data_IF_838137358432
#
_entry.id   IF_838137358432
#
_cell.length_a   1.000
_cell.length_b   1.000
_cell.length_c   1.000
_cell.angle_alpha   90.00
_cell.angle_beta   90.00
_cell.angle_gamma   90.00
#
_symmetry.space_group_name_H-M   'P 1'
#
loop_
_entity.id
_entity.type
_entity.pdbx_description
1 polymer ?
#
# COMPACT_ATOMS: atom_id res chain seq x y z
N UNK A 1 -9.66 7.25 40.46
CA UNK A 1 -9.39 7.99 38.49
C UNK A 1 -10.35 7.44 37.47
N UNK A 2 -10.78 8.44 36.94
CA UNK A 2 -11.78 8.22 35.92
C UNK A 2 -10.40 7.72 34.95
N UNK A 3 -10.52 6.47 34.09
CA UNK A 3 -9.74 5.96 33.30
C UNK A 3 -10.52 6.89 32.00
N UNK A 4 -9.18 7.43 31.46
CA UNK A 4 -8.97 7.99 29.87
C UNK A 4 -8.73 7.15 29.39
N UNK A 5 -8.88 7.48 27.83
CA UNK A 5 -8.86 6.94 26.48
C UNK A 5 -7.22 6.69 26.32
N UNK A 6 -6.17 7.85 26.67
CA UNK A 6 -4.69 7.93 26.75
C UNK A 6 -4.35 7.02 27.37
N UNK A 7 -4.81 6.70 28.89
CA UNK A 7 -4.35 5.51 29.76
C UNK A 7 -4.59 4.10 29.07
N UNK A 8 -5.66 3.82 28.46
CA UNK A 8 -6.26 2.85 28.25
C UNK A 8 -5.48 2.33 26.52
N UNK A 9 -4.71 3.48 25.66
CA UNK A 9 -4.22 3.53 24.96
C UNK A 9 -2.78 2.77 25.22
N UNK A 10 -2.01 3.92 26.19
CA UNK A 10 -0.97 3.30 26.91
C UNK A 10 -0.57 1.84 26.85
N UNK A 11 -1.74 1.28 27.22
CA UNK A 11 -2.01 0.05 28.55
C UNK A 11 -1.98 -0.63 27.44
N UNK A 12 -3.01 -0.48 26.06
CA UNK A 12 -3.11 -1.27 25.43
C UNK A 12 -1.97 -1.83 24.30
N UNK A 13 -1.13 -0.76 24.08
CA UNK A 13 0.23 -0.69 23.36
C UNK A 13 1.65 -1.12 23.98
N UNK A 14 1.32 -0.85 25.64
CA UNK A 14 2.22 -1.89 26.25
C UNK A 14 1.96 -3.39 26.36
N UNK A 15 0.54 -3.68 26.19
CA UNK A 15 -0.02 -5.09 25.89
C UNK A 15 0.31 -5.89 24.80
N UNK A 16 0.85 -4.92 23.56
CA UNK A 16 0.68 -5.11 22.39
C UNK A 16 2.38 -4.92 21.48
N UNK A 17 2.75 -5.90 21.08
CA UNK A 17 3.93 -5.35 19.80
C UNK A 17 3.41 -5.12 18.31
N UNK A 18 2.78 -3.05 18.17
CA UNK A 18 2.01 -2.84 17.45
C UNK A 18 3.22 -2.20 16.57
N UNK A 19 3.09 -1.97 15.36
CA UNK A 19 3.97 -1.48 14.25
C UNK A 19 3.44 0.23 14.23
N UNK A 20 4.46 1.10 14.24
CA UNK A 20 3.98 2.43 14.35
C UNK A 20 2.86 3.35 13.44
N UNK A 21 2.84 2.45 12.35
CA UNK A 21 1.68 2.79 11.51
C UNK A 21 0.21 2.61 12.82
N UNK A 22 0.23 1.16 13.14
CA UNK A 22 -1.14 1.12 13.07
C UNK A 22 -1.31 2.07 14.99
N UNK A 23 -0.31 1.88 15.60
CA UNK A 23 -0.40 2.80 16.68
C UNK A 23 -0.98 4.15 16.31
N UNK A 24 -0.01 5.00 15.47
CA UNK A 24 -0.87 6.22 14.49
C UNK A 24 -2.40 6.22 14.18
N UNK A 25 -2.46 5.15 13.88
CA UNK A 25 -4.33 4.63 13.13
C UNK A 25 -4.80 4.60 14.53
N UNK A 26 -4.81 4.37 15.44
CA UNK A 26 -5.39 4.17 17.30
C UNK A 26 -5.63 5.69 17.46
N UNK A 27 -4.60 6.09 17.89
CA UNK A 27 -4.44 7.72 17.76
C UNK A 27 -5.43 8.42 17.20
N UNK A 28 -5.03 8.22 16.01
CA UNK A 28 -6.02 9.13 14.82
C UNK A 28 -7.91 8.78 15.34
N UNK A 29 -8.01 7.42 15.13
CA UNK A 29 -9.39 7.20 15.44
C UNK A 29 -9.47 7.48 16.83
N UNK A 30 -8.79 7.48 17.81
CA UNK A 30 -9.39 7.90 19.02
C UNK A 30 -9.60 9.57 19.50
N UNK A 31 -8.18 10.16 19.09
CA UNK A 31 -8.87 11.55 18.67
C UNK A 31 -9.87 12.17 17.94
N UNK A 32 -10.14 11.13 17.04
CA UNK A 32 -11.26 11.40 15.86
C UNK A 32 -12.94 11.28 16.84
N UNK A 33 -12.64 10.60 17.79
CA UNK A 33 -13.87 10.46 19.10
C UNK A 33 -14.37 11.49 19.78
N UNK A 34 -12.93 11.73 20.84
CA UNK A 34 -12.65 12.93 21.34
C UNK A 34 -13.51 14.60 20.92
N UNK A 35 -13.01 14.28 19.40
CA UNK A 35 -13.54 15.89 18.83
C UNK A 35 -14.98 15.55 18.76
N UNK A 36 -15.67 14.28 18.58
CA UNK A 36 -17.23 14.71 18.69
C UNK A 36 -17.71 14.18 20.01
N UNK A 37 -17.08 13.91 21.68
CA UNK A 37 -17.87 13.79 22.90
C UNK A 37 -16.52 14.30 23.73
N UNK A 38 -16.44 15.05 24.56
CA UNK A 38 -15.79 15.14 25.91
C UNK A 38 -16.24 13.83 26.61
N UNK A 39 -16.47 12.99 26.67
CA UNK A 39 -17.29 11.99 27.55
C UNK A 39 -15.89 10.81 27.92
N UNK A 40 -15.53 10.94 28.98
CA UNK A 40 -14.71 9.40 29.41
C UNK A 40 -15.17 8.18 28.87
N UNK A 41 -14.14 7.25 28.77
CA UNK A 41 -14.14 5.69 28.25
C UNK A 41 -15.18 5.22 28.96
N UNK A 42 -15.64 5.25 30.26
CA UNK A 42 -16.48 4.61 30.98
C UNK A 42 -17.94 5.07 30.83
N UNK A 43 -18.45 6.40 30.58
CA UNK A 43 -19.45 7.03 30.20
C UNK A 43 -20.15 6.60 28.85
N UNK A 44 -19.53 5.95 27.83
CA UNK A 44 -19.93 5.78 26.53
C UNK A 44 -20.66 4.78 26.02
N UNK A 45 -21.48 5.37 25.94
CA UNK A 45 -23.22 3.93 25.53
C UNK A 45 -23.25 3.84 24.41
N UNK A 46 -23.99 2.67 23.98
CA UNK A 46 -24.13 2.50 22.80
C UNK A 46 -24.79 3.52 21.75
N UNK A 47 -26.19 4.08 22.87
CA UNK A 47 -27.00 5.57 21.74
C UNK A 47 -25.71 6.36 21.25
N UNK A 48 -24.94 6.76 21.88
CA UNK A 48 -23.41 7.61 21.67
C UNK A 48 -23.07 7.11 20.36
N UNK A 49 -22.70 5.81 20.65
CA UNK A 49 -21.99 5.16 19.21
C UNK A 49 -22.78 5.43 18.10
N UNK A 50 -24.44 5.39 18.32
CA UNK A 50 -25.12 5.62 16.70
C UNK A 50 -25.13 6.27 16.73
N UNK A 51 -25.22 7.87 17.48
CA UNK A 51 -25.34 9.04 17.00
C UNK A 51 -23.91 9.49 16.07
N UNK A 52 -23.06 9.09 17.13
CA UNK A 52 -21.70 9.20 16.18
C UNK A 52 -21.37 8.62 14.83
N UNK A 53 -22.15 7.10 15.19
CA UNK A 53 -22.50 6.62 13.45
C UNK A 53 -22.74 7.85 12.40
N UNK A 54 -24.09 8.32 12.54
CA UNK A 54 -24.99 9.08 11.83
C UNK A 54 -24.37 10.11 11.28
N UNK A 55 -23.44 11.03 12.39
CA UNK A 55 -22.93 12.25 12.42
C UNK A 55 -21.26 11.77 11.12
N UNK A 56 -21.04 10.55 11.08
CA UNK A 56 -19.96 10.27 10.37
C UNK A 56 -20.01 9.62 9.22
N UNK A 57 -21.39 9.27 9.12
CA UNK A 57 -21.64 8.85 7.48
C UNK A 57 -22.15 9.90 6.92
N UNK A 58 -23.29 10.62 7.53
CA UNK A 58 -24.31 11.86 7.04
C UNK A 58 -23.93 12.94 6.90
N UNK A 59 -23.31 13.60 7.70
CA UNK A 59 -22.92 14.83 8.14
C UNK A 59 -21.49 15.13 7.45
N UNK A 60 -20.55 14.22 8.14
CA UNK A 60 -19.31 14.43 7.47
C UNK A 60 -18.90 13.18 5.81
N UNK A 61 -20.27 12.96 5.59
CA UNK A 61 -20.21 11.81 4.46
C UNK A 61 -19.23 10.94 3.99
N UNK A 62 -18.45 10.46 5.30
CA UNK A 62 -17.39 9.20 5.13
C UNK A 62 -17.97 8.28 4.69
N UNK A 63 -17.09 7.36 3.90
CA UNK A 63 -17.55 5.83 3.66
C UNK A 63 -17.79 4.70 4.89
N UNK A 64 -18.76 3.86 4.67
CA UNK A 64 -19.19 2.82 5.31
C UNK A 64 -17.26 1.74 5.85
N UNK A 65 -16.96 1.75 5.24
CA UNK A 65 -15.69 1.21 5.17
C UNK A 65 -14.67 2.12 6.27
N UNK A 66 -14.90 3.49 5.91
CA UNK A 66 -14.53 4.53 7.46
C UNK A 66 -14.55 3.71 8.46
N UNK A 67 -16.07 4.20 8.70
CA UNK A 67 -16.97 4.02 9.57
C UNK A 67 -16.40 2.72 10.37
N UNK A 68 -16.47 1.94 9.61
CA UNK A 68 -16.27 0.53 10.51
C UNK A 68 -14.49 0.51 10.71
N UNK A 69 -13.37 0.53 10.42
CA UNK A 69 -12.69 1.07 10.69
C UNK A 69 -12.62 1.97 11.97
N UNK A 70 -13.09 2.87 12.19
CA UNK A 70 -13.18 3.67 13.25
C UNK A 70 -13.75 2.89 13.99
N UNK A 71 -14.79 1.98 14.37
CA UNK A 71 -15.13 0.89 15.17
C UNK A 71 -14.59 -0.45 15.23
N UNK A 72 -13.47 -0.60 14.39
CA UNK A 72 -13.00 -2.03 15.17
C UNK A 72 -11.54 -1.40 15.73
N UNK A 73 -11.33 -0.40 15.42
CA UNK A 73 -10.02 0.41 16.28
C UNK A 73 -10.86 0.77 18.23
N UNK A 74 -11.90 1.11 18.31
CA UNK A 74 -11.89 1.73 19.04
C UNK A 74 -12.91 0.25 19.84
N UNK A 75 -13.22 -0.97 19.33
CA UNK A 75 -13.63 -1.99 20.01
C UNK A 75 -12.97 -2.49 20.09
N UNK A 76 -11.54 -2.83 19.67
CA UNK A 76 -10.32 -3.46 20.28
C UNK A 76 -9.85 -3.19 21.32
N UNK A 77 -9.88 -1.59 21.82
CA UNK A 77 -9.46 -0.46 22.81
C UNK A 77 -10.54 -0.95 24.36
N UNK A 78 -11.92 -1.26 23.44
CA UNK A 78 -13.31 -0.88 24.62
C UNK A 78 -12.77 -2.58 25.16
N UNK A 79 -12.81 -3.37 24.39
CA UNK A 79 -12.43 -5.06 24.96
C UNK A 79 -11.39 -5.22 25.84
N UNK A 80 -10.59 -4.83 25.38
CA UNK A 80 -8.99 -4.39 26.12
C UNK A 80 -9.46 -4.01 27.39
N UNK A 81 -10.11 -2.77 27.41
CA UNK A 81 -10.38 -2.41 28.45
C UNK A 81 -10.92 -3.40 29.87
N UNK A 82 -12.64 -3.73 28.87
CA UNK A 82 -13.52 -4.77 30.51
C UNK A 82 -12.50 -5.76 30.44
N UNK A 83 -12.14 -6.50 29.30
CA UNK A 83 -10.55 -7.68 29.96
C UNK A 83 -9.87 -7.78 30.93
N UNK A 84 -9.73 -5.92 31.04
CA UNK A 84 -8.43 -6.07 32.45
C UNK A 84 -8.94 -5.09 33.23
N UNK A 85 -10.71 -5.12 33.59
CA UNK A 85 -10.68 -4.34 34.25
C UNK A 85 -11.17 -2.45 34.24
N UNK A 86 -10.77 -2.01 33.81
CA UNK A 86 -10.62 -0.35 33.02
C UNK A 86 -11.93 -0.02 33.10
N UNK A 87 -12.70 -0.97 32.42
CA UNK A 87 -13.60 -0.28 31.98
C UNK A 87 -15.01 -1.20 32.90
N UNK A 88 -15.81 -0.55 33.37
CA UNK A 88 -17.32 -1.50 34.22
C UNK A 88 -18.34 -2.00 32.94
N UNK A 89 -18.06 -2.43 31.56
CA UNK A 89 -19.26 -2.37 30.76
C UNK A 89 -19.61 -4.17 30.93
N UNK A 90 -21.00 -4.49 30.95
CA UNK A 90 -21.51 -5.72 30.66
C UNK A 90 -21.27 -6.31 29.28
N UNK A 91 -21.05 -5.52 28.57
CA UNK A 91 -20.80 -5.82 26.76
C UNK A 91 -20.35 -4.59 26.32
N UNK A 92 -19.53 -5.15 25.27
CA UNK A 92 -18.89 -3.72 24.69
C UNK A 92 -19.92 -2.93 24.00
N UNK A 93 -19.47 -1.39 24.13
CA UNK A 93 -20.60 -0.79 23.71
C UNK A 93 -20.86 -0.19 21.96
N UNK A 94 -19.48 -0.91 21.33
CA UNK A 94 -19.36 -0.80 19.98
C UNK A 94 -19.66 -2.41 19.51
N UNK A 95 -20.00 -3.21 19.62
CA UNK A 95 -20.83 -4.31 19.42
C UNK A 95 -22.33 -3.88 18.07
N UNK A 96 -22.42 -4.39 17.45
CA UNK A 96 -23.37 -4.53 16.53
C UNK A 96 -23.77 -3.25 15.51
N UNK A 97 -22.62 -2.00 15.73
CA UNK A 97 -22.58 -0.97 15.27
C UNK A 97 -22.11 -0.68 13.53
N UNK A 98 -21.19 -2.15 13.35
CA UNK A 98 -20.98 -1.98 11.84
C UNK A 98 -21.86 -1.89 10.41
N UNK A 99 -21.66 -1.32 9.79
CA UNK A 99 -22.33 -0.90 8.34
C UNK A 99 -22.05 -2.10 7.65
N UNK A 100 -22.89 -2.15 6.83
CA UNK A 100 -22.47 -3.01 5.12
C UNK A 100 -21.82 -1.88 4.43
N UNK A 101 -20.49 -2.72 3.80
CA UNK A 101 -19.68 -1.60 3.02
C UNK A 101 -20.25 -2.01 1.53
N UNK A 102 -20.49 -1.19 0.87
CA UNK A 102 -20.67 -1.32 -0.57
C UNK A 102 -19.70 -2.22 -1.22
N UNK A 103 -19.91 -2.63 -2.25
CA UNK A 103 -18.96 -3.84 -3.44
C UNK A 103 -18.24 -2.41 -4.04
N UNK A 104 -16.95 -2.83 -3.67
CA UNK A 104 -16.27 -1.33 -4.35
C UNK A 104 -14.89 -2.04 -5.74
N UNK A 105 -15.74 -1.86 -6.92
CA UNK A 105 -14.99 -2.44 -8.19
C UNK A 105 -13.55 -1.96 -7.55
N UNK A 106 -12.58 -2.63 -8.05
CA UNK A 106 -11.13 -2.68 -7.79
C UNK A 106 -10.82 -1.63 -8.94
N UNK A 107 -9.86 -0.76 -8.68
CA UNK A 107 -9.40 0.30 -9.74
C UNK A 107 -7.89 -0.26 -10.68
N UNK A 108 -8.35 -0.78 -11.26
CA UNK A 108 -6.97 -1.03 -12.61
C UNK A 108 -6.72 -0.37 -13.22
N UNK A 109 -5.61 -0.49 -13.87
CA UNK A 109 -5.06 0.83 -14.89
C UNK A 109 -5.41 -0.45 -16.74
N UNK A 110 -6.24 0.29 -17.27
CA UNK A 110 -6.33 -0.25 -18.57
C UNK A 110 -5.21 -0.55 -19.50
N UNK A 111 -5.26 -1.05 -20.53
CA UNK A 111 -3.95 -0.89 -21.74
C UNK A 111 -3.32 0.29 -22.03
N UNK A 112 -4.25 1.11 -22.48
CA UNK A 112 -3.66 2.35 -23.02
C UNK A 112 -3.66 3.23 -22.05
N UNK A 113 -4.11 3.11 -20.59
CA UNK A 113 -3.40 3.85 -19.29
C UNK A 113 -2.29 3.58 -18.81
N UNK A 114 -1.82 2.27 -19.40
CA UNK A 114 -0.29 1.73 -18.99
C UNK A 114 0.24 2.03 -20.11
N UNK A 115 0.09 2.24 -21.46
CA UNK A 115 1.05 3.07 -22.42
C UNK A 115 1.08 4.46 -22.00
N UNK A 116 0.40 5.23 -21.80
CA UNK A 116 -0.02 7.24 -21.60
C UNK A 116 1.26 7.17 -20.24
N UNK A 117 1.17 5.91 -19.45
CA UNK A 117 2.51 6.19 -18.60
C UNK A 117 3.73 6.24 -18.85
N UNK A 118 4.03 5.26 -19.77
CA UNK A 118 5.10 4.66 -20.28
C UNK A 118 5.51 5.46 -20.93
N UNK A 119 4.70 6.21 -22.31
CA UNK A 119 5.05 7.52 -23.32
C UNK A 119 4.86 8.58 -22.78
N UNK A 120 4.76 8.68 -21.38
CA UNK A 120 4.68 10.30 -21.03
C UNK A 120 6.49 9.85 -20.01
N UNK A 121 6.51 8.62 -19.50
CA UNK A 121 8.22 8.91 -18.72
C UNK A 121 9.13 8.65 -19.73
N UNK A 122 8.87 8.24 -21.27
CA UNK A 122 10.19 8.19 -22.32
C UNK A 122 10.48 9.57 -22.73
N UNK A 123 8.93 10.25 -22.73
CA UNK A 123 8.94 11.93 -23.06
C UNK A 123 9.74 12.62 -22.09
N UNK A 124 9.61 12.43 -20.92
CA UNK A 124 10.67 13.16 -19.52
C UNK A 124 12.41 12.63 -19.75
N UNK A 125 12.57 11.10 -20.16
CA UNK A 125 13.84 10.94 -20.27
C UNK A 125 14.59 11.52 -20.97
N UNK A 126 13.67 11.72 -22.41
CA UNK A 126 14.02 12.64 -23.87
C UNK A 126 14.61 13.90 -23.45
N UNK A 127 13.69 14.72 -22.53
CA UNK A 127 13.73 15.74 -21.93
C UNK A 127 15.22 16.08 -20.83
N UNK A 128 15.05 14.96 -19.74
CA UNK A 128 16.30 14.90 -18.98
C UNK A 128 17.78 14.76 -20.21
N UNK A 129 18.25 13.70 -20.71
CA UNK A 129 18.64 14.09 -21.57
C UNK A 129 19.46 14.74 -22.51
N UNK A 130 18.02 15.87 -23.29
CA UNK A 130 18.77 17.01 -23.45
C UNK A 130 19.02 17.99 -22.78
N UNK A 131 18.08 18.36 -21.78
CA UNK A 131 17.84 19.58 -20.75
C UNK A 131 18.90 19.05 -19.68
N UNK A 132 19.91 18.19 -19.36
CA UNK A 132 20.04 17.19 -17.66
C UNK A 132 18.64 17.35 -16.94
N UNK A 133 19.36 17.21 -15.79
CA UNK A 133 18.30 17.10 -14.49
C UNK A 133 18.10 18.17 -14.23
N UNK A 134 16.96 18.85 -14.81
CA UNK A 134 16.08 19.88 -14.69
C UNK A 134 14.84 19.48 -13.90
N UNK A 135 14.35 20.79 -13.75
CA UNK A 135 14.55 22.06 -13.37
C UNK A 135 13.78 22.14 -12.36
N UNK A 136 13.91 23.15 -11.51
CA UNK A 136 13.21 23.87 -10.54
C UNK A 136 12.04 24.32 -10.77
N UNK A 137 10.62 23.90 -10.41
CA UNK A 137 9.11 24.83 -10.81
C UNK A 137 9.40 25.49 -8.89
N UNK A 138 9.43 26.89 -8.95
CA UNK A 138 9.91 27.30 -7.74
C UNK A 138 11.14 26.81 -6.35
N UNK A 139 12.03 26.18 -6.61
CA UNK A 139 13.02 25.55 -5.98
C UNK A 139 12.95 24.27 -5.57
N UNK A 140 11.84 23.32 -6.36
CA UNK A 140 11.62 22.31 -6.42
C UNK A 140 12.31 21.15 -7.29
N UNK A 141 13.09 20.15 -7.53
CA UNK A 141 13.18 19.43 -8.03
C UNK A 141 12.25 18.59 -8.81
N UNK A 142 12.29 18.33 -10.15
CA UNK A 142 11.04 17.20 -10.71
C UNK A 142 10.68 16.02 -9.74
N UNK A 143 9.69 15.71 -9.27
CA UNK A 143 9.47 14.30 -8.34
C UNK A 143 9.57 12.83 -9.24
N UNK A 144 9.81 13.29 -10.91
CA UNK A 144 9.64 12.44 -11.96
C UNK A 144 11.26 12.34 -12.16
N UNK A 145 12.30 12.96 -11.48
CA UNK A 145 13.53 12.37 -11.97
C UNK A 145 14.35 12.05 -10.65
N UNK A 146 15.89 11.03 -11.11
CA UNK A 146 16.06 10.17 -12.49
C UNK A 146 15.07 9.95 -13.16
N UNK A 147 14.58 9.95 -14.13
CA UNK A 147 13.36 9.01 -14.99
C UNK A 147 13.63 7.60 -15.11
N UNK A 148 14.91 7.45 -15.56
CA UNK A 148 15.42 6.20 -15.58
C UNK A 148 15.19 5.23 -14.08
N UNK A 149 15.32 5.60 -13.05
CA UNK A 149 15.28 4.97 -11.82
C UNK A 149 13.70 5.05 -11.59
N UNK A 150 12.39 5.92 -12.15
CA UNK A 150 11.41 5.75 -11.47
C UNK A 150 10.78 5.19 -12.62
N UNK A 151 11.37 4.91 -14.12
CA UNK A 151 10.99 4.07 -14.74
C UNK A 151 11.20 2.61 -14.12
N UNK A 152 12.51 2.31 -13.42
CA UNK A 152 12.62 0.88 -13.20
C UNK A 152 11.58 0.87 -11.81
N UNK A 153 11.49 1.49 -11.18
CA UNK A 153 10.21 1.67 -10.31
C UNK A 153 9.02 1.08 -10.67
N UNK A 154 8.41 1.59 -12.07
CA UNK A 154 7.46 1.62 -12.47
C UNK A 154 7.45 -0.27 -12.97
N UNK A 155 8.42 -0.50 -13.68
CA UNK A 155 8.61 -1.72 -14.16
C UNK A 155 8.83 -2.72 -13.06
N UNK A 156 9.42 -3.07 -12.01
CA UNK A 156 9.50 -3.92 -10.74
C UNK A 156 7.63 -3.96 -10.15
N UNK A 157 6.83 -2.44 -9.84
CA UNK A 157 5.59 -2.95 -9.44
C UNK A 157 5.02 -3.52 -10.67
N UNK A 158 5.10 -3.09 -12.09
CA UNK A 158 4.01 -4.13 -13.32
C UNK A 158 4.49 -5.39 -13.34
N UNK A 159 5.78 -5.90 -13.30
CA UNK A 159 6.31 -7.00 -13.77
C UNK A 159 6.15 -8.29 -12.04
N UNK A 160 6.27 -7.65 -11.07
CA UNK A 160 6.19 -8.47 -9.65
C UNK A 160 5.03 -8.54 -8.89
N UNK A 161 4.14 -7.17 -9.07
CA UNK A 161 3.11 -6.86 -8.03
C UNK A 161 3.38 -6.67 -7.13
N UNK A 162 4.75 -6.34 -6.34
CA UNK A 162 4.77 -6.10 -5.10
C UNK A 162 4.54 -5.13 -4.57
N UNK A 163 3.67 -5.36 -2.74
CA UNK A 163 3.36 -3.80 -2.66
C UNK A 163 4.46 -2.99 -2.02
N UNK A 164 4.30 -1.31 -2.28
CA UNK A 164 5.17 -0.16 -2.04
C UNK A 164 5.80 -0.32 -0.94
N UNK A 165 5.47 -1.18 0.19
CA UNK A 165 6.75 -1.43 1.06
C UNK A 165 7.54 -2.59 1.20
N UNK A 166 7.01 -3.23 0.39
CA UNK A 166 8.42 -4.19 -0.12
C UNK A 166 9.24 -3.87 -0.91
N UNK A 167 9.11 -2.80 -1.70
CA UNK A 167 10.06 -2.00 -2.62
C UNK A 167 10.71 -1.39 -1.75
N UNK A 168 10.53 -1.22 -1.02
CA UNK A 168 11.37 -0.08 0.16
C UNK A 168 12.33 -0.59 0.92
N UNK A 169 11.81 -2.36 1.44
CA UNK A 169 12.81 -3.29 1.69
C UNK A 169 13.78 -3.87 1.31
N UNK A 170 13.82 -3.53 0.06
CA UNK A 170 14.58 -4.46 -0.83
C UNK A 170 16.18 -4.03 -0.55
N UNK A 171 16.56 -4.96 -0.64
CA UNK A 171 18.14 -4.69 -0.25
C UNK A 171 19.11 -4.95 -1.25
N UNK A 172 20.26 -4.71 -1.91
CA UNK A 172 21.23 -4.87 -2.88
C UNK A 172 21.50 -6.09 -2.95
N UNK A 173 21.96 -7.03 -1.95
CA UNK A 173 22.10 -8.26 -1.59
C UNK A 173 20.85 -9.28 -1.95
N UNK A 174 19.76 -8.90 -2.05
CA UNK A 174 18.45 -9.11 -2.38
C UNK A 174 18.15 -9.55 -3.19
N UNK A 175 19.08 -9.10 -4.72
CA UNK A 175 18.68 -9.16 -6.26
C UNK A 175 19.32 -10.35 -6.36
N UNK A 176 18.99 -11.23 -6.88
CA UNK A 176 20.13 -12.55 -7.76
C UNK A 176 19.34 -12.27 -9.15
N UNK A 177 20.36 -11.67 -9.93
CA UNK A 177 20.09 -11.57 -11.31
C UNK A 177 20.50 -12.80 -11.85
N UNK A 178 21.58 -13.63 -11.76
CA UNK A 178 21.88 -15.11 -12.28
C UNK A 178 20.58 -15.73 -12.06
N UNK A 179 20.45 -15.94 -10.88
CA UNK A 179 19.09 -17.09 -10.73
C UNK A 179 17.57 -16.41 -11.08
N UNK A 180 17.72 -15.28 -11.69
CA UNK A 180 16.31 -14.60 -11.74
C UNK A 180 15.70 -14.18 -10.92
N UNK A 181 15.48 -13.72 -9.14
CA UNK A 181 14.59 -13.45 -8.07
C UNK A 181 15.21 -12.52 -7.63
N UNK A 182 14.14 -12.32 -6.98
CA UNK A 182 14.09 -11.58 -5.62
C UNK A 182 13.44 -11.58 -4.36
N UNK A 183 14.37 -11.87 -3.46
CA UNK A 183 14.06 -12.33 -2.23
C UNK A 183 13.27 -10.92 -1.84
N UNK A 184 11.84 -11.57 -0.95
CA UNK A 184 11.32 -10.32 -0.23
C UNK A 184 11.23 -10.36 1.24
N UNK A 185 11.89 -9.75 2.17
CA UNK A 185 12.68 -10.02 3.78
C UNK A 185 10.93 -9.47 4.02
N UNK A 186 10.96 -10.37 5.06
CA UNK A 186 10.09 -10.18 6.39
C UNK A 186 9.45 -8.92 6.70
N UNK A 187 10.52 -7.90 7.03
CA UNK A 187 10.04 -6.64 7.72
C UNK A 187 9.50 -5.48 6.44
N UNK A 188 9.39 -6.14 5.06
CA UNK A 188 8.64 -5.52 4.20
C UNK A 188 7.15 -5.74 4.27
N UNK A 189 7.09 -7.38 4.18
CA UNK A 189 5.98 -7.83 4.17
C UNK A 189 4.93 -7.42 5.61
N UNK A 190 3.25 -7.46 5.22
CA UNK A 190 2.58 -7.29 6.30
C UNK A 190 2.25 -8.55 6.90
N UNK A 191 2.66 -9.32 6.53
CA UNK A 191 2.29 -11.08 6.86
C UNK A 191 3.45 -11.38 7.73
N UNK A 192 4.70 -11.07 7.66
CA UNK A 192 6.07 -11.61 8.08
C UNK A 192 6.03 -12.87 7.23
N UNK A 193 6.00 -12.90 5.81
CA UNK A 193 6.47 -13.98 5.69
C UNK A 193 7.47 -13.87 4.60
N UNK A 194 8.83 -14.06 4.58
CA UNK A 194 9.28 -14.09 3.00
C UNK A 194 9.04 -14.94 2.08
N UNK A 195 8.95 -14.24 0.87
CA UNK A 195 8.56 -14.76 -0.26
C UNK A 195 9.45 -14.44 -1.44
N UNK A 196 9.75 -15.25 -2.34
CA UNK A 196 10.52 -14.67 -3.82
C UNK A 196 9.72 -14.47 -5.23
N UNK A 197 9.84 -13.37 -5.58
CA UNK A 197 9.46 -13.20 -6.83
C UNK A 197 10.50 -13.24 -8.14
N UNK A 198 10.14 -13.70 -9.51
CA UNK A 198 11.44 -13.88 -10.63
C UNK A 198 10.70 -12.37 -10.61
N UNK A 199 12.01 -12.55 -11.63
CA UNK A 199 12.93 -11.34 -12.27
C UNK A 199 12.43 -12.11 -14.01
N UNK A 200 11.54 -11.46 -15.00
CA UNK A 200 10.97 -11.69 -16.06
C UNK A 200 12.15 -11.12 -16.76
N UNK A 201 11.87 -11.48 -18.09
CA UNK A 201 13.10 -10.71 -19.05
C UNK A 201 12.53 -9.66 -19.36
N UNK A 202 11.67 -9.04 -19.90
CA UNK A 202 11.15 -7.99 -19.85
C UNK A 202 11.81 -6.44 -18.48
N UNK A 203 11.87 -7.38 -17.42
CA UNK A 203 12.37 -6.44 -15.69
C UNK A 203 14.00 -6.28 -15.59
N UNK A 204 14.45 -7.08 -16.56
CA UNK A 204 16.10 -7.45 -16.68
C UNK A 204 16.80 -6.43 -16.59
N UNK A 205 16.78 -5.75 -17.67
CA UNK A 205 17.39 -4.84 -18.45
C UNK A 205 17.71 -3.30 -17.45
N UNK A 206 16.56 -3.28 -16.93
CA UNK A 206 16.08 -2.01 -15.90
C UNK A 206 16.79 -2.56 -14.03
N UNK A 207 16.51 -3.68 -13.85
CA UNK A 207 17.11 -3.86 -12.65
C UNK A 207 18.41 -4.20 -13.05
N UNK A 208 18.86 -5.10 -13.71
CA UNK A 208 20.64 -4.64 -14.19
C UNK A 208 21.07 -3.85 -14.01
N UNK A 209 20.36 -2.68 -14.68
CA UNK A 209 21.22 -1.18 -14.59
C UNK A 209 21.49 -0.62 -12.78
N UNK A 210 20.20 -0.93 -12.48
CA UNK A 210 19.92 -0.50 -11.27
C UNK A 210 21.23 -0.94 -10.67
N UNK A 211 20.96 -2.26 -9.96
CA UNK A 211 22.20 -2.76 -9.55
C UNK A 211 23.78 -2.32 -9.67
N UNK A 212 23.86 -2.79 -11.12
CA UNK A 212 25.48 -2.20 -11.58
C UNK A 212 25.31 -0.73 -11.23
N UNK A 213 24.75 0.25 -10.77
CA UNK A 213 24.59 1.25 -11.04
C UNK A 213 25.16 1.35 -9.81
N UNK A 214 24.46 1.21 -8.84
CA UNK A 214 24.19 0.68 -7.02
C UNK A 214 26.22 -0.03 -6.82
N UNK A 215 26.49 -1.22 -7.31
CA UNK A 215 27.64 -1.24 -7.43
C UNK A 215 28.80 -0.48 -7.65
N UNK A 216 28.59 0.35 -8.77
CA UNK A 216 29.59 1.39 -9.51
C UNK A 216 29.82 2.24 -7.95
N UNK A 217 28.45 2.23 -7.50
CA UNK A 217 28.38 3.68 -6.59
C UNK A 217 28.78 2.90 -4.95
N UNK A 218 29.12 2.10 -4.86
CA UNK A 218 29.91 1.10 -3.70
C UNK A 218 28.90 1.08 -2.76
N UNK A 219 27.60 0.97 -3.23
CA UNK A 219 26.65 0.63 -2.37
C UNK A 219 26.96 -0.48 -1.17
N UNK A 220 26.78 -0.70 -0.13
CA UNK A 220 26.82 -1.47 1.06
C UNK A 220 25.71 -2.60 0.64
N UNK A 221 25.85 -4.30 0.51
CA UNK A 221 25.04 -5.22 0.54
C UNK A 221 23.41 -5.14 0.95
N UNK A 222 23.65 -4.81 2.12
CA UNK A 222 22.09 -4.59 3.00
C UNK A 222 21.45 -3.40 2.92
N UNK A 223 22.56 -2.36 2.01
CA UNK A 223 21.46 -1.12 2.13
C UNK A 223 20.85 -1.11 0.88
N UNK A 224 19.72 -0.06 1.43
CA UNK A 224 18.17 -0.50 0.24
C UNK A 224 18.33 0.20 -1.23
N UNK A 225 18.19 -0.91 -2.16
CA UNK A 225 18.67 -0.73 -3.73
C UNK A 225 17.72 0.29 -4.27
N UNK A 226 16.40 0.76 -3.86
CA UNK A 226 15.50 1.35 -3.92
C UNK A 226 15.49 2.53 -3.86
N UNK A 227 16.67 3.37 -3.74
CA UNK A 227 16.67 4.87 -2.98
C UNK A 227 16.85 5.46 -4.14
N UNK A 228 15.75 6.95 -3.65
CA UNK A 228 16.28 7.77 -5.01
C UNK A 228 17.69 8.60 -4.51
N UNK A 229 18.32 8.66 -3.46
CA UNK A 229 19.57 9.37 -2.75
C UNK A 229 20.66 8.70 -3.20
N UNK A 230 20.82 7.49 -3.70
CA UNK A 230 21.84 6.61 -4.16
C UNK A 230 22.16 7.31 -5.96
N UNK A 231 20.91 7.85 -6.19
CA UNK A 231 21.58 8.18 -8.03
C UNK A 231 21.48 9.32 -8.50
N UNK A 232 21.00 10.25 -7.21
CA UNK A 232 20.82 11.98 -7.63
C UNK A 232 21.41 12.51 -6.04
N UNK A 233 22.28 12.79 -6.44
CA UNK A 233 23.31 13.53 -5.22
C UNK A 233 22.52 15.09 -4.79
N UNK A 234 21.41 15.75 -5.35
CA UNK A 234 20.90 16.52 -4.54
C UNK A 234 19.98 15.89 -3.31
N UNK A 235 19.88 14.99 -3.32
CA UNK A 235 19.13 13.80 -2.57
C UNK A 235 19.92 13.40 -1.78
N UNK A 236 20.84 12.92 -1.74
CA UNK A 236 21.84 12.03 -1.35
C UNK A 236 21.78 11.93 0.02
N UNK A 237 22.28 13.58 0.76
CA UNK A 237 22.21 14.04 1.92
C UNK A 237 21.04 13.77 2.72
N UNK A 238 19.79 13.61 2.10
CA UNK A 238 18.66 13.77 2.60
C UNK A 238 18.06 12.17 2.86
N UNK A 239 18.87 11.22 2.13
CA UNK A 239 18.39 9.85 2.08
C UNK A 239 19.30 8.67 1.79
N UNK A 240 20.54 9.34 3.10
CA UNK A 240 21.97 8.95 3.33
C UNK A 240 21.48 7.59 4.19
N UNK A 241 20.55 7.55 4.96
CA UNK A 241 19.94 6.22 5.94
C UNK A 241 18.77 5.59 5.46
N UNK A 242 18.57 5.96 3.77
CA UNK A 242 17.79 5.01 3.15
C UNK A 242 16.00 6.08 3.08
N UNK A 243 15.71 5.35 2.18
CA UNK A 243 14.33 6.44 1.15
C UNK A 243 13.09 5.98 2.22
N UNK A 244 11.92 6.80 2.32
CA UNK A 244 10.63 6.27 3.09
C UNK A 244 10.00 6.32 2.03
N UNK A 245 8.71 6.55 2.13
CA UNK A 245 7.58 6.55 1.58
C UNK A 245 7.02 7.71 1.12
N UNK A 246 7.71 9.10 1.19
CA UNK A 246 7.13 10.32 0.83
C UNK A 246 7.70 10.95 -1.05
N UNK A 247 8.80 10.03 -1.16
CA UNK A 247 9.89 9.96 -2.85
C UNK A 247 8.49 9.47 -3.59
N UNK A 248 8.00 7.98 -3.42
CA UNK A 248 6.95 7.49 -4.05
C UNK A 248 5.61 8.05 -4.30
N UNK A 249 5.20 8.80 -3.28
CA UNK A 249 4.00 9.63 -3.15
C UNK A 249 4.10 10.82 -3.87
N UNK A 250 5.42 11.45 -4.00
CA UNK A 250 5.41 12.72 -4.81
C UNK A 250 5.64 12.29 -6.10
N UNK A 251 6.29 11.22 -6.65
CA UNK A 251 6.11 10.69 -8.19
C UNK A 251 4.67 9.66 -8.52
N UNK A 252 4.10 9.65 -7.56
CA UNK A 252 3.31 8.88 -8.27
C UNK A 252 1.32 9.68 -8.29
N UNK A 253 1.81 11.09 -7.53
CA UNK A 253 1.43 12.32 -7.17
C UNK A 253 1.43 13.17 -8.84
N UNK A 254 2.68 13.22 -9.33
CA UNK A 254 3.35 14.44 -10.11
C UNK A 254 2.81 13.32 -11.28
N UNK A 255 3.02 11.76 -11.21
CA UNK A 255 2.58 10.64 -12.58
C UNK A 255 1.09 11.09 -13.18
N UNK A 256 0.40 11.02 -12.08
CA UNK A 256 -1.32 10.81 -12.04
C UNK A 256 -1.80 12.32 -12.35
N UNK A 257 -1.25 13.66 -12.25
CA UNK A 257 -1.25 14.82 -12.18
C UNK A 257 -1.26 15.08 -13.69
N UNK A 258 0.13 14.51 -14.69
CA UNK A 258 0.57 14.84 -15.93
C UNK A 258 -0.03 13.54 -16.73
N UNK A 259 -0.67 12.52 -16.06
CA UNK A 259 -1.46 11.51 -16.79
C UNK A 259 -3.17 11.86 -16.76
N UNK A 260 -3.21 12.70 -16.10
CA UNK A 260 -4.82 13.10 -15.76
C UNK A 260 -5.69 12.08 -15.04
N UNK A 261 -5.47 10.96 -14.87
CA UNK A 261 -5.94 10.30 -14.12
C UNK A 261 -5.22 9.34 -12.94
N UNK A 262 -5.66 9.02 -11.71
CA UNK A 262 -4.77 8.24 -10.96
C UNK A 262 -4.04 7.39 -11.08
N UNK A 263 -2.64 7.38 -10.74
CA UNK A 263 -1.81 5.95 -11.03
C UNK A 263 -1.31 6.02 -9.42
N UNK A 264 -1.01 4.64 -9.07
CA UNK A 264 -0.53 4.11 -7.69
C UNK A 264 0.03 2.68 -7.82
N UNK A 265 0.72 2.36 -6.55
CA UNK A 265 1.62 1.11 -6.47
C UNK A 265 0.59 -0.38 -6.63
N UNK A 266 -0.58 0.47 -6.06
CA UNK A 266 -2.19 -0.58 -5.71
C UNK A 266 -2.35 -0.50 -6.65
N UNK A 267 -2.87 0.25 -7.37
CA UNK A 267 -3.21 0.06 -9.28
C UNK A 267 -2.86 -0.92 -10.03
N UNK A 268 -1.65 -0.84 -9.80
CA UNK A 268 -0.05 -1.87 -10.53
C UNK A 268 -0.90 -3.34 -10.43
N UNK A 269 -0.46 -3.16 -9.07
CA UNK A 269 -0.64 -4.57 -8.50
C UNK A 269 -2.30 -4.87 -8.55
N UNK A 270 -3.35 -4.56 -8.69
CA UNK A 270 -4.40 -4.50 -8.65
C UNK A 270 -4.60 -4.90 -10.33
N UNK A 271 -3.83 -4.53 -11.12
CA UNK A 271 -3.92 -4.68 -12.45
C UNK A 271 -3.30 -6.12 -12.94
N UNK A 272 -2.11 -6.45 -12.35
CA UNK A 272 -1.49 -7.56 -12.42
C UNK A 272 -2.27 -8.66 -11.74
N UNK A 273 -2.79 -8.66 -10.80
CA UNK A 273 -3.37 -9.35 -10.16
C UNK A 273 -4.73 -9.62 -10.92
N UNK A 274 -6.08 -9.08 -11.53
CA UNK A 274 -6.98 -9.02 -12.29
C UNK A 274 -6.35 -9.45 -13.89
N UNK A 275 -5.33 -9.70 -14.21
CA UNK A 275 -4.95 -9.78 -15.70
C UNK A 275 -4.68 -11.30 -15.28
N UNK A 276 -4.01 -11.63 -14.42
CA UNK A 276 -3.24 -13.10 -14.18
C UNK A 276 -4.26 -13.88 -13.47
N UNK A 277 -6.19 -13.54 -13.24
CA UNK A 277 -7.20 -14.30 -12.83
C UNK A 277 -8.16 -14.41 -13.89
N UNK A 278 -7.94 -13.63 -15.16
CA UNK A 278 -8.36 -13.11 -16.30
C UNK A 278 -8.27 -14.20 -17.32
N UNK A 279 -6.81 -14.74 -17.29
CA UNK A 279 -6.45 -16.19 -18.32
C UNK A 279 -7.51 -17.64 -17.59
N UNK A 280 -7.86 -17.92 -19.10
CA UNK A 280 -8.59 -19.29 -18.69
C UNK A 280 -8.06 -20.70 -17.75
N UNK A 281 -6.32 -20.48 -18.17
CA UNK A 281 -5.59 -21.39 -17.21
C UNK A 281 -5.27 -21.01 -15.86
N UNK A 282 -6.06 -20.28 -15.30
CA UNK A 282 -5.38 -19.15 -13.81
C UNK A 282 -5.19 -20.50 -12.91
N UNK A 283 -4.04 -19.96 -12.52
CA UNK A 283 -3.71 -20.69 -11.16
C UNK A 283 -3.47 -19.79 -10.51
N UNK A 284 -4.65 -20.56 -9.33
CA UNK A 284 -5.26 -19.46 -8.29
C UNK A 284 -3.68 -19.88 -7.45
N UNK A 285 -3.24 -20.69 -6.82
CA UNK A 285 -2.00 -20.90 -5.97
C UNK A 285 -1.20 -19.95 -6.84
N UNK A 286 -0.27 -19.95 -7.86
CA UNK A 286 0.36 -19.01 -8.12
C UNK A 286 0.18 -17.66 -8.48
N UNK A 287 -1.08 -17.07 -8.48
CA UNK A 287 -1.33 -15.68 -8.03
C UNK A 287 -1.27 -15.50 -6.32
N UNK A 288 -1.88 -16.63 -5.56
CA UNK A 288 -1.66 -16.20 -4.33
C UNK A 288 -0.14 -16.00 -4.18
N UNK A 289 0.82 -17.38 -4.34
CA UNK A 289 1.96 -16.84 -4.31
C UNK A 289 2.82 -15.50 -4.44
N UNK A 290 2.57 -15.56 -5.33
CA UNK A 290 3.15 -13.89 -6.52
C UNK A 290 3.07 -12.77 -5.15
N UNK A 291 1.86 -12.93 -5.29
CA UNK A 291 1.21 -11.65 -4.31
C UNK A 291 1.75 -11.54 -3.09
N UNK A 292 1.45 -12.90 -2.49
CA UNK A 292 2.11 -12.93 -1.07
C UNK A 292 0.84 -12.86 -0.16
N UNK A 293 -0.18 -13.56 -0.36
CA UNK A 293 -1.33 -13.50 0.17
C UNK A 293 -1.15 -14.65 0.90
N UNK A 294 -1.95 -14.35 2.55
CA UNK A 294 -1.79 -15.78 3.28
C UNK A 294 -3.06 -16.89 3.22
N UNK A 295 -4.52 -15.48 3.35
CA UNK A 295 -5.89 -16.38 2.71
C UNK A 295 -5.97 -16.27 1.34
N UNK A 296 -6.67 -17.80 1.14
CA UNK A 296 -6.71 -17.22 -0.79
C UNK A 296 -8.62 -16.30 -1.35
N UNK A 297 -8.99 -16.37 -0.19
CA UNK A 297 -9.87 -15.45 -0.07
C UNK A 297 -9.25 -13.69 -0.67
N UNK A 298 -8.51 -13.33 -0.21
CA UNK A 298 -7.52 -12.17 -0.63
C UNK A 298 -7.39 -12.27 -2.09
N UNK A 299 -7.22 -13.18 -2.67
CA UNK A 299 -7.24 -13.73 -4.22
C UNK A 299 -8.06 -13.70 -4.89
N UNK A 300 -9.28 -14.79 -4.43
CA UNK A 300 -10.67 -14.81 -4.84
C UNK A 300 -11.08 -12.84 -5.23
N UNK A 301 -11.24 -12.40 -4.52
CA UNK A 301 -11.35 -11.17 -4.66
C UNK A 301 -10.97 -10.37 -6.13
N UNK A 302 -9.87 -10.58 -6.94
CA UNK A 302 -9.63 -10.75 -8.38
C UNK A 302 -10.39 -10.99 -9.19
N UNK A 303 -10.88 -12.41 -8.90
CA UNK A 303 -11.88 -12.58 -10.11
C UNK A 303 -12.76 -12.39 -10.43
N UNK A 304 -13.21 -11.33 -11.59
CA UNK A 304 -13.96 -10.72 -12.19
C UNK A 304 -15.13 -11.94 -12.28
N UNK A 305 -16.31 -11.40 -12.12
CA UNK A 305 -17.78 -12.30 -11.89
C UNK A 305 -18.64 -11.92 -13.37
N UNK A 306 -17.97 -10.91 -13.98
CA UNK A 306 -18.40 -10.30 -15.35
C UNK A 306 -19.37 -11.53 -15.91
N UNK A 307 -20.66 -10.79 -16.47
CA UNK A 307 -21.49 -11.86 -17.44
C UNK A 307 -20.85 -11.96 -17.90
N UNK A 308 -19.68 -11.02 -19.45
CA UNK A 308 -18.98 -11.72 -20.09
C UNK A 308 -18.29 -12.72 -20.26
N UNK A 309 -17.31 -12.65 -18.89
CA UNK A 309 -16.22 -13.85 -18.62
C UNK A 309 -16.87 -14.84 -18.18
N UNK A 310 -18.91 -14.76 -18.00
CA UNK A 310 -19.16 -16.14 -17.58
C UNK A 310 -19.65 -16.76 -18.86
N UNK A 311 -19.83 -16.05 -20.01
CA UNK A 311 -20.58 -16.27 -21.20
C UNK A 311 -18.84 -16.95 -22.03
N UNK A 312 -17.87 -15.92 -21.78
CA UNK A 312 -16.56 -16.98 -22.27
C UNK A 312 -16.78 -18.16 -22.26
N UNK A 313 -16.69 -18.51 -20.14
CA UNK A 313 -16.14 -19.87 -19.99
C UNK A 313 -17.33 -20.88 -20.54
N UNK A 314 -18.37 -20.59 -19.99
CA UNK A 314 -19.73 -21.48 -20.72
C UNK A 314 -19.18 -21.81 -22.22
N UNK A 315 -19.32 -20.84 -22.95
CA UNK A 315 -18.78 -21.07 -24.52
C UNK A 315 -17.65 -22.68 -24.66
N UNK A 316 -16.58 -22.22 -23.91
CA UNK A 316 -15.34 -23.00 -23.77
C UNK A 316 -16.12 -24.24 -23.18
N UNK A 317 -16.55 -24.09 -21.98
CA UNK A 317 -17.09 -25.57 -21.52
C UNK A 317 -17.72 -26.45 -22.07
N UNK A 318 -18.91 -25.65 -22.10
CA UNK A 318 -20.00 -26.52 -22.61
C UNK A 318 -20.18 -26.70 -24.41
N UNK A 319 -19.31 -26.02 -25.38
CA UNK A 319 -19.35 -26.05 -26.79
C UNK A 319 -18.10 -27.30 -26.95
#
# INVERSE_FOLDING_TARGET
MDVTFDYILEQYFFSKSLRPATVWSYHKVVKSFQKYTALPPGQVDHILILRWRLHVLSDLKLTPRTWNNKVAHLRALFNYGIKHGLLSFNENPFNGVVVRPGVKKKKILTKAQLDAVYRLMDRYAEEERYKGMCSIFNGRKCALQPVWFWQTVLDILRYTAIRQNQLLHIRLCDVNLEERWIDLAISGAKNHREHRVPIVSALYPALARLVNKAQLAEVEPEAQLFNVGLFDVSRSRRYSDGMDVTPIRGFFRRLSRECKFTVSPHRFRHTVATHMMKSPDRNLQAVKKLLGHVSITSTLEYIDESVDNLREILEVELM
#
